data_IF_767955780973
#
_entry.id   IF_767955780973
#
_cell.length_a   1.000
_cell.length_b   1.000
_cell.length_c   1.000
_cell.angle_alpha   90.00
_cell.angle_beta   90.00
_cell.angle_gamma   90.00
#
_symmetry.space_group_name_H-M   'P 1'
#
loop_
_entity.id
_entity.type
_entity.pdbx_description
1 polymer ?
#
# COMPACT_ATOMS: atom_id res chain seq x y z
N UNK A 1 5.11 35.40 29.96
CA UNK A 1 4.44 34.48 29.65
C UNK A 1 3.69 35.01 28.41
N UNK A 2 3.99 34.65 27.11
CA UNK A 2 3.37 34.34 25.99
C UNK A 2 2.20 34.07 25.18
N UNK A 3 1.53 33.75 24.16
CA UNK A 3 -0.10 33.58 23.80
C UNK A 3 0.13 32.53 22.88
N UNK A 4 -0.79 31.71 23.82
CA UNK A 4 -0.63 30.11 23.04
C UNK A 4 -1.92 30.27 21.70
N UNK A 5 -1.70 31.46 21.42
CA UNK A 5 -2.61 30.98 20.12
C UNK A 5 -2.08 31.56 18.59
N UNK A 6 -1.08 31.37 18.66
CA UNK A 6 -0.46 31.58 17.46
C UNK A 6 0.34 30.55 16.70
N UNK A 7 0.44 29.19 17.46
CA UNK A 7 1.33 28.03 16.52
C UNK A 7 0.39 27.37 15.63
N UNK A 8 -1.10 27.12 15.98
CA UNK A 8 -2.11 26.79 14.91
C UNK A 8 -2.27 26.98 13.60
N UNK A 9 -1.59 27.97 13.00
CA UNK A 9 -2.01 28.24 11.56
C UNK A 9 -0.87 28.15 10.64
N UNK A 10 -0.46 27.15 11.29
CA UNK A 10 1.09 26.51 10.01
C UNK A 10 1.22 25.41 9.16
N UNK A 11 0.73 24.24 10.09
CA UNK A 11 0.39 22.85 9.62
C UNK A 11 -0.30 22.44 8.55
N UNK A 12 -0.91 23.54 8.12
CA UNK A 12 -2.60 22.99 7.21
C UNK A 12 -2.15 23.59 5.77
N UNK A 13 -1.19 24.50 5.53
CA UNK A 13 -0.78 24.48 3.95
C UNK A 13 0.38 23.68 2.94
N UNK A 14 0.80 22.55 3.46
CA UNK A 14 1.47 21.57 2.99
C UNK A 14 0.57 20.60 2.07
N UNK A 15 -0.72 20.50 2.66
CA UNK A 15 -1.69 19.26 1.59
C UNK A 15 -2.51 19.72 0.48
N UNK A 16 -2.29 21.21 0.35
CA UNK A 16 -3.43 21.55 -0.62
C UNK A 16 -2.94 22.04 -2.10
N UNK A 17 -1.65 21.20 -2.44
CA UNK A 17 -0.81 21.73 -3.73
C UNK A 17 -1.21 20.48 -4.64
N UNK A 18 -2.47 19.30 -4.65
CA UNK A 18 -2.75 18.43 -5.50
C UNK A 18 -3.76 18.71 -5.96
N UNK A 19 -4.61 19.15 -5.74
CA UNK A 19 -5.63 18.37 -5.86
C UNK A 19 -6.99 20.40 -6.26
N UNK A 20 -5.93 20.61 -7.85
CA UNK A 20 -6.43 22.21 -8.78
C UNK A 20 -5.83 22.14 -9.61
N UNK A 21 -6.26 20.92 -10.62
CA UNK A 21 -5.99 20.77 -11.86
C UNK A 21 -7.50 20.70 -12.32
N UNK A 22 -8.18 21.45 -12.46
CA UNK A 22 -9.34 22.51 -13.09
C UNK A 22 -9.83 21.72 -14.37
N UNK A 23 -11.30 21.08 -13.78
CA UNK A 23 -12.37 21.30 -14.77
C UNK A 23 -12.13 22.22 -15.88
N UNK A 24 -12.09 22.25 -16.80
CA UNK A 24 -11.95 23.17 -17.82
C UNK A 24 -13.58 23.04 -18.74
N UNK A 25 -14.56 23.37 -18.65
CA UNK A 25 -15.86 23.59 -19.65
C UNK A 25 -15.38 23.52 -20.96
N UNK A 26 -16.61 22.00 -21.25
CA UNK A 26 -17.16 22.21 -22.68
C UNK A 26 -17.44 24.02 -22.97
N UNK A 27 -17.44 23.68 -23.95
CA UNK A 27 -18.35 25.02 -25.33
C UNK A 27 -18.33 24.30 -26.36
N UNK A 28 -19.31 23.83 -27.71
CA UNK A 28 -19.61 23.45 -28.06
C UNK A 28 -19.49 24.53 -29.20
N UNK A 29 -19.04 24.46 -30.41
CA UNK A 29 -19.14 25.49 -31.31
C UNK A 29 -19.05 24.50 -32.77
N UNK A 30 -20.28 24.66 -33.48
CA UNK A 30 -20.56 23.84 -34.43
C UNK A 30 -19.88 24.34 -35.97
N UNK A 31 -19.43 23.65 -36.63
CA UNK A 31 -19.06 24.49 -38.11
C UNK A 31 -18.78 23.08 -38.80
N UNK A 32 -20.10 22.75 -39.42
CA UNK A 32 -19.94 22.00 -41.39
C UNK A 32 -19.65 22.15 -41.81
N UNK A 33 -18.64 21.03 -42.39
CA UNK A 33 -17.42 21.29 -43.51
C UNK A 33 -17.66 19.61 -43.63
N UNK A 34 -18.45 19.05 -44.88
CA UNK A 34 -18.53 18.11 -45.94
C UNK A 34 -17.42 18.01 -46.71
N UNK A 35 -16.42 16.60 -47.20
CA UNK A 35 -15.73 15.96 -48.06
C UNK A 35 -14.79 14.98 -47.87
N UNK A 36 -15.38 13.96 -48.07
CA UNK A 36 -13.87 12.51 -48.34
C UNK A 36 -13.49 11.50 -47.62
N UNK A 37 -14.27 10.92 -47.73
CA UNK A 37 -13.76 9.23 -47.59
C UNK A 37 -12.55 8.88 -48.22
N UNK A 38 -11.29 8.81 -47.05
CA UNK A 38 -10.21 7.73 -47.26
C UNK A 38 -10.30 6.65 -45.94
N UNK A 39 -10.61 5.44 -46.52
CA UNK A 39 -10.17 4.52 -46.45
C UNK A 39 -8.61 4.24 -45.54
N UNK A 40 -8.60 4.27 -44.32
CA UNK A 40 -7.03 3.70 -43.37
C UNK A 40 -7.21 3.07 -42.84
N UNK A 41 -6.45 1.64 -42.99
CA UNK A 41 -6.55 0.25 -42.13
C UNK A 41 -5.05 0.72 -41.10
N UNK A 42 -5.58 1.30 -40.45
CA UNK A 42 -4.98 1.64 -38.76
C UNK A 42 -5.11 1.46 -38.33
N UNK A 43 -6.78 1.67 -37.44
CA UNK A 43 -7.69 1.35 -36.00
C UNK A 43 -7.55 -0.10 -35.61
N UNK A 44 -6.76 -1.25 -36.24
CA UNK A 44 -6.79 -2.85 -35.80
C UNK A 44 -5.28 -2.98 -35.45
N UNK A 45 -4.50 -2.09 -34.93
CA UNK A 45 -3.28 -2.56 -33.92
C UNK A 45 -3.03 -1.55 -32.37
N UNK A 46 -4.75 -0.61 -32.59
CA UNK A 46 -4.14 0.13 -31.46
C UNK A 46 -5.47 -0.40 -30.21
N UNK A 47 -6.29 -1.04 -30.66
CA UNK A 47 -7.25 -1.93 -30.35
C UNK A 47 -7.00 -3.15 -29.42
N UNK A 48 -5.60 -3.25 -29.57
CA UNK A 48 -5.13 -4.81 -28.67
C UNK A 48 -4.44 -4.67 -27.62
N UNK A 49 -3.85 -3.18 -27.28
CA UNK A 49 -3.40 -2.90 -26.25
C UNK A 49 -3.77 -2.24 -25.48
N UNK A 50 -5.00 -2.40 -25.17
CA UNK A 50 -5.93 -1.42 -24.55
C UNK A 50 -7.19 -2.55 -23.71
N UNK A 51 -7.01 -4.08 -24.32
CA UNK A 51 -7.51 -5.21 -23.89
C UNK A 51 -6.91 -6.21 -23.02
N UNK A 52 -6.26 -5.53 -21.93
CA UNK A 52 -5.91 -7.25 -20.59
C UNK A 52 -6.07 -5.73 -19.84
N UNK A 53 -7.24 -5.21 -18.75
CA UNK A 53 -7.61 -5.13 -17.65
C UNK A 53 -8.18 -6.30 -17.52
N UNK A 54 -7.47 -7.77 -17.66
CA UNK A 54 -7.92 -9.47 -17.37
C UNK A 54 -8.84 -8.87 -15.82
N UNK A 55 -9.77 -8.88 -15.18
CA UNK A 55 -10.47 -9.41 -13.86
C UNK A 55 -9.52 -10.00 -13.03
N UNK A 56 -8.93 -9.79 -12.73
CA UNK A 56 -7.72 -10.64 -11.51
C UNK A 56 -8.53 -11.32 -10.72
N UNK A 57 -9.99 -11.74 -10.74
CA UNK A 57 -10.90 -11.81 -9.79
C UNK A 57 -10.66 -13.12 -8.76
N UNK A 58 -9.74 -13.91 -9.17
CA UNK A 58 -9.82 -15.10 -8.73
C UNK A 58 -9.34 -16.07 -9.51
N UNK A 59 -7.78 -15.54 -8.60
CA UNK A 59 -6.33 -15.97 -9.34
C UNK A 59 -5.96 -17.23 -7.97
N UNK A 60 -6.30 -18.46 -7.93
CA UNK A 60 -6.38 -19.46 -6.64
C UNK A 60 -4.60 -20.19 -6.93
N UNK A 61 -3.79 -20.07 -5.78
CA UNK A 61 -2.89 -20.46 -5.89
C UNK A 61 -2.28 -21.93 -5.60
N UNK A 62 -1.29 -23.18 -5.50
CA UNK A 62 -1.29 -24.51 -4.93
C UNK A 62 -0.48 -24.06 -4.75
N UNK A 63 -0.44 -25.21 -3.30
CA UNK A 63 0.78 -25.15 -2.33
C UNK A 63 0.92 -26.56 -2.40
N UNK A 64 2.12 -27.55 -2.83
CA UNK A 64 2.11 -28.76 -3.01
C UNK A 64 2.34 -29.60 -1.37
N UNK A 65 2.41 -30.70 -0.89
CA UNK A 65 2.00 -31.01 0.29
C UNK A 65 3.90 -31.47 0.32
N UNK A 66 3.96 -30.60 1.93
CA UNK A 66 5.12 -30.66 1.99
C UNK A 66 6.64 -29.75 1.70
N UNK A 67 5.67 -28.48 0.34
CA UNK A 67 6.51 -27.57 0.45
C UNK A 67 6.78 -26.76 1.08
N UNK A 68 8.01 -26.19 1.10
CA UNK A 68 8.32 -25.21 2.18
C UNK A 68 7.83 -23.80 1.84
N UNK A 69 7.75 -22.65 2.77
CA UNK A 69 6.72 -21.67 2.08
C UNK A 69 7.77 -20.85 1.53
N UNK A 70 8.98 -20.32 1.38
CA UNK A 70 9.67 -19.77 0.72
C UNK A 70 9.64 -20.18 -1.05
N UNK A 71 9.83 -21.82 -1.44
CA UNK A 71 9.71 -22.00 -2.52
C UNK A 71 8.35 -21.60 -3.31
N UNK A 72 7.13 -22.04 -2.14
CA UNK A 72 5.73 -21.64 -2.89
C UNK A 72 5.38 -19.63 -2.70
N UNK A 73 6.01 -18.70 -1.94
CA UNK A 73 6.05 -17.82 -1.85
C UNK A 73 6.95 -17.62 -3.36
N UNK A 74 8.01 -18.36 -3.66
CA UNK A 74 8.40 -17.46 -5.20
C UNK A 74 7.78 -17.74 -6.37
N UNK A 75 7.03 -19.02 -6.15
CA UNK A 75 6.08 -19.38 -7.54
C UNK A 75 5.40 -18.25 -7.85
N UNK A 76 4.31 -18.02 -6.69
CA UNK A 76 3.83 -16.83 -6.75
C UNK A 76 4.28 -15.53 -7.37
N UNK A 77 5.52 -15.31 -6.64
CA UNK A 77 6.43 -13.75 -6.72
C UNK A 77 6.65 -14.24 -8.68
N UNK A 78 7.06 -15.25 -9.42
CA UNK A 78 7.29 -16.24 -10.41
C UNK A 78 6.12 -15.52 -11.17
N UNK A 79 5.01 -16.13 -11.09
CA UNK A 79 3.87 -15.83 -11.32
C UNK A 79 3.02 -14.18 -11.80
N UNK A 80 3.22 -13.54 -11.01
CA UNK A 80 2.71 -11.86 -10.40
C UNK A 80 4.03 -10.90 -11.66
N UNK A 81 4.92 -11.50 -12.07
CA UNK A 81 5.82 -10.61 -12.16
C UNK A 81 6.94 -11.20 -13.57
N UNK A 82 7.02 -12.30 -13.42
CA UNK A 82 7.64 -13.48 -14.33
C UNK A 82 9.28 -13.80 -13.63
N UNK A 83 9.56 -14.43 -14.43
CA UNK A 83 10.49 -15.16 -13.58
C UNK A 83 12.27 -14.74 -14.03
N UNK A 84 11.96 -13.53 -14.81
CA UNK A 84 13.16 -12.90 -15.25
C UNK A 84 13.68 -11.65 -14.23
N UNK A 85 12.28 -11.16 -13.46
CA UNK A 85 12.95 -10.35 -12.72
C UNK A 85 13.11 -10.25 -11.54
N UNK A 86 14.39 -9.37 -10.92
CA UNK A 86 15.32 -9.51 -9.51
C UNK A 86 13.95 -8.41 -8.26
N UNK A 87 13.37 -9.81 -8.40
CA UNK A 87 11.74 -9.01 -7.01
C UNK A 87 12.60 -9.90 -6.00
N UNK A 88 13.09 -8.78 -5.28
CA UNK A 88 13.11 -9.45 -3.76
C UNK A 88 12.10 -9.64 -2.48
N UNK A 89 11.85 -10.19 -1.65
CA UNK A 89 11.14 -9.88 -0.69
C UNK A 89 11.43 -9.22 0.01
N UNK A 90 10.62 -7.71 0.39
CA UNK A 90 11.14 -6.77 1.30
C UNK A 90 10.96 -6.70 2.34
N UNK A 91 10.65 -7.97 3.47
CA UNK A 91 10.17 -8.47 4.57
C UNK A 91 10.12 -9.50 4.74
N UNK A 92 10.68 -10.50 6.11
CA UNK A 92 10.10 -11.68 6.31
C UNK A 92 8.64 -12.42 6.23
N UNK A 93 8.62 -13.46 5.54
CA UNK A 93 7.55 -13.75 5.23
C UNK A 93 6.60 -14.36 6.47
N UNK A 94 5.38 -13.98 6.58
CA UNK A 94 4.38 -14.53 7.81
C UNK A 94 3.81 -15.38 7.23
N UNK A 95 4.18 -16.15 8.01
CA UNK A 95 2.98 -17.53 8.06
C UNK A 95 2.05 -17.68 9.44
N UNK A 96 0.84 -17.31 9.25
CA UNK A 96 -0.09 -17.07 10.60
C UNK A 96 -1.44 -17.91 10.41
N UNK A 97 -2.04 -18.16 11.65
CA UNK A 97 -3.46 -18.85 11.76
C UNK A 97 -4.07 -18.11 12.71
N UNK A 98 -3.59 -17.09 13.19
CA UNK A 98 -4.11 -16.19 14.53
C UNK A 98 -4.76 -14.41 13.90
N UNK A 99 -5.05 -14.60 12.90
CA UNK A 99 -5.88 -13.85 12.11
C UNK A 99 -7.32 -13.86 12.24
N UNK A 100 -7.80 -14.81 11.50
CA UNK A 100 -9.29 -14.98 11.58
C UNK A 100 -9.38 -16.70 11.94
N UNK A 101 -10.64 -16.95 12.60
CA UNK A 101 -10.84 -18.17 12.93
C UNK A 101 -10.94 -19.24 11.62
N UNK A 102 -10.41 -20.28 11.46
CA UNK A 102 -10.50 -21.47 10.54
C UNK A 102 -9.91 -20.81 9.01
N UNK A 103 -8.98 -20.00 8.99
CA UNK A 103 -8.16 -19.50 7.75
C UNK A 103 -6.53 -19.67 8.30
N UNK A 104 -5.87 -20.00 7.40
CA UNK A 104 -4.40 -19.53 7.55
C UNK A 104 -4.35 -18.80 6.52
N UNK A 105 -2.91 -17.82 6.81
CA UNK A 105 -2.50 -17.08 5.84
C UNK A 105 -1.19 -16.69 5.90
N UNK A 106 -0.86 -16.09 4.38
CA UNK A 106 1.24 -16.55 4.35
C UNK A 106 1.02 -14.33 3.86
N UNK A 107 1.53 -13.79 4.48
CA UNK A 107 1.97 -12.08 4.43
C UNK A 107 3.17 -11.73 3.77
N UNK A 108 3.18 -11.53 2.36
CA UNK A 108 4.02 -11.32 1.88
C UNK A 108 4.27 -9.66 1.55
N UNK A 109 5.41 -9.48 1.15
CA UNK A 109 5.77 -8.08 0.63
C UNK A 109 7.00 -8.03 -0.14
N UNK A 110 7.06 -7.86 -1.47
CA UNK A 110 7.23 -7.67 -3.14
C UNK A 110 8.30 -6.19 -3.35
N UNK A 111 9.58 -6.02 -2.93
CA UNK A 111 10.07 -5.09 -3.62
C UNK A 111 9.86 -5.00 -5.25
N UNK A 112 9.15 -3.95 -5.68
CA UNK A 112 9.14 -3.39 -7.25
C UNK A 112 10.24 -2.31 -7.89
N UNK A 113 10.81 -2.62 -8.27
CA UNK A 113 11.24 -1.60 -9.66
C UNK A 113 10.57 -1.38 -10.68
N UNK A 114 10.12 0.16 -10.58
CA UNK A 114 9.37 0.41 -11.91
C UNK A 114 10.11 1.36 -12.38
N UNK A 115 10.84 0.69 -13.94
CA UNK A 115 11.69 1.33 -14.75
C UNK A 115 11.58 2.41 -15.12
N UNK A 116 10.41 2.85 -15.27
CA UNK A 116 9.65 4.20 -16.17
C UNK A 116 9.75 5.31 -15.15
N UNK A 117 9.13 5.39 -13.64
CA UNK A 117 9.54 6.28 -12.96
C UNK A 117 10.83 6.41 -12.11
N UNK A 118 11.33 5.38 -11.97
CA UNK A 118 12.81 5.61 -11.57
C UNK A 118 12.82 5.26 -10.19
N UNK A 119 11.42 4.48 -9.42
CA UNK A 119 10.85 4.70 -8.40
C UNK A 119 11.03 2.41 -7.77
N UNK A 120 11.22 2.66 -6.53
CA UNK A 120 11.26 1.43 -5.68
C UNK A 120 9.84 1.42 -4.58
N UNK A 121 8.98 0.56 -5.31
CA UNK A 121 7.67 0.38 -4.26
C UNK A 121 8.11 -1.04 -3.64
N UNK A 122 7.22 -0.97 -2.42
CA UNK A 122 7.13 -2.55 -1.78
C UNK A 122 5.79 -2.28 -2.59
N UNK A 123 4.93 -3.59 -2.85
CA UNK A 123 3.57 -4.03 -2.71
C UNK A 123 3.91 -5.14 -2.27
N UNK A 124 2.60 -5.00 -0.89
CA UNK A 124 1.97 -6.73 0.16
C UNK A 124 0.75 -6.87 -0.04
N UNK A 125 0.77 -8.26 0.40
CA UNK A 125 -0.14 -9.47 -0.52
C UNK A 125 -0.24 -9.97 1.37
N UNK A 126 -1.47 -10.66 0.49
CA UNK A 126 -2.17 -12.25 1.23
C UNK A 126 -2.60 -13.19 0.63
N UNK A 127 -1.68 -14.77 1.11
CA UNK A 127 -2.66 -15.24 0.58
C UNK A 127 -3.34 -16.12 1.72
N UNK A 128 -4.40 -15.79 1.33
CA UNK A 128 -5.85 -17.15 2.39
C UNK A 128 -5.61 -18.43 1.87
N UNK A 129 -5.74 -19.18 2.84
CA UNK A 129 -6.14 -20.53 2.46
C UNK A 129 -7.10 -20.43 2.42
N UNK A 130 -7.61 -21.12 1.31
CA UNK A 130 -9.43 -21.59 0.80
C UNK A 130 -9.35 -22.98 1.66
N UNK A 131 -8.43 -24.53 0.94
CA UNK A 131 -7.93 -25.26 1.78
C UNK A 131 -6.97 -25.86 1.96
N UNK A 132 -6.29 -26.99 2.25
CA UNK A 132 -5.09 -26.85 2.92
C UNK A 132 -4.19 -26.90 1.81
N UNK A 133 -4.61 -27.03 0.72
CA UNK A 133 -3.31 -26.58 -0.17
C UNK A 133 -3.69 -25.11 -1.39
N UNK A 134 -5.05 -24.71 -1.46
CA UNK A 134 -5.42 -23.38 -2.01
C UNK A 134 -5.62 -22.66 -1.54
N UNK A 135 -4.58 -21.64 -1.94
CA UNK A 135 -4.58 -20.00 -1.47
C UNK A 135 -5.31 -19.25 -2.43
N UNK A 136 -6.20 -17.83 -2.02
CA UNK A 136 -6.91 -16.83 -2.57
C UNK A 136 -5.89 -15.55 -2.43
N UNK A 137 -5.14 -15.06 -3.29
CA UNK A 137 -4.17 -14.02 -3.63
C UNK A 137 -5.05 -12.71 -3.58
N UNK A 138 -5.09 -12.17 -2.06
CA UNK A 138 -5.33 -10.73 -1.88
C UNK A 138 -4.00 -9.81 -1.74
N UNK A 139 -4.61 -8.65 -2.60
CA UNK A 139 -3.78 -7.27 -2.37
C UNK A 139 -4.10 -6.19 -1.18
N UNK A 140 -2.99 -6.35 -0.28
CA UNK A 140 -2.69 -5.18 0.60
C UNK A 140 -2.53 -3.79 0.39
N UNK A 141 -1.64 -3.81 -0.57
CA UNK A 141 -1.35 -2.26 -0.95
C UNK A 141 -0.24 -2.34 -1.66
N UNK A 142 0.10 -0.84 -2.21
CA UNK A 142 1.05 -0.61 -2.56
C UNK A 142 2.19 0.78 -1.56
N UNK A 143 2.71 0.13 -1.29
CA UNK A 143 3.73 1.48 -0.53
C UNK A 143 4.96 2.22 -1.14
N UNK A 144 4.29 2.99 -1.49
CA UNK A 144 4.87 4.45 -2.21
C UNK A 144 6.53 4.70 -1.79
N UNK A 145 7.33 4.98 -2.46
CA UNK A 145 8.95 5.62 -1.76
C UNK A 145 8.77 6.90 -1.59
N UNK A 146 9.05 7.59 0.16
CA UNK A 146 8.93 9.10 0.24
C UNK A 146 10.43 9.48 0.21
N UNK A 147 10.91 10.16 -0.98
CA UNK A 147 12.15 10.18 -0.75
C UNK A 147 13.41 8.90 -1.44
N UNK A 148 12.72 7.46 -0.26
CA UNK A 148 13.35 6.60 -0.70
C UNK A 148 12.58 5.16 -1.12
N UNK A 149 13.13 4.49 -0.96
CA UNK A 149 12.24 3.26 -0.83
C UNK A 149 11.39 3.01 0.58
N UNK A 150 10.44 2.39 0.80
CA UNK A 150 10.03 2.23 2.29
C UNK A 150 10.08 0.92 2.83
N UNK A 151 10.37 1.18 3.80
CA UNK A 151 11.11 -0.17 4.83
C UNK A 151 9.54 -1.18 5.43
N UNK A 152 9.23 -1.91 5.74
CA UNK A 152 8.29 -2.39 5.96
C UNK A 152 8.69 -3.18 7.30
N UNK A 153 8.51 -1.83 8.75
CA UNK A 153 9.44 -2.42 10.08
C UNK A 153 8.45 -3.38 10.73
N UNK A 154 7.19 -3.17 11.00
CA UNK A 154 6.33 -4.30 11.46
C UNK A 154 5.35 -4.63 10.79
N UNK A 155 4.66 -5.47 10.81
CA UNK A 155 3.54 -6.29 10.73
C UNK A 155 2.71 -7.43 11.86
N UNK A 156 1.34 -6.64 12.09
CA UNK A 156 0.87 -7.48 13.22
C UNK A 156 -1.06 -7.06 13.29
N UNK A 157 -1.45 -7.87 14.16
CA UNK A 157 -2.86 -7.67 14.39
C UNK A 157 -3.40 -6.82 15.57
N UNK A 158 -4.34 -5.77 15.40
CA UNK A 158 -5.03 -4.73 16.91
C UNK A 158 -6.34 -4.87 15.99
N UNK A 159 -6.84 -4.51 17.44
CA UNK A 159 -8.29 -4.07 17.52
C UNK A 159 -7.69 -2.55 16.66
N UNK A 160 -9.05 -1.65 16.18
CA UNK A 160 -8.84 -0.64 15.92
C UNK A 160 -10.57 -0.10 14.85
N UNK A 161 -11.55 -0.38 15.16
CA UNK A 161 -12.60 -0.38 14.95
C UNK A 161 -13.55 -0.98 15.95
N UNK A 162 -13.44 -1.29 17.27
CA UNK A 162 -14.61 -1.43 18.20
C UNK A 162 -15.61 -2.78 17.80
N UNK A 163 -14.95 -3.07 16.57
CA UNK A 163 -15.49 -4.86 16.52
C UNK A 163 -15.03 -6.18 17.13
N UNK A 164 -15.09 -7.16 17.19
CA UNK A 164 -14.25 -8.03 18.16
C UNK A 164 -12.72 -9.03 17.20
N UNK A 165 -13.14 -8.51 15.85
CA UNK A 165 -11.97 -8.73 15.11
C UNK A 165 -10.93 -7.69 15.60
N UNK A 166 -9.64 -8.19 14.58
CA UNK A 166 -8.48 -7.69 14.68
C UNK A 166 -8.10 -7.16 13.26
N UNK A 167 -7.73 -5.61 13.15
CA UNK A 167 -7.13 -5.02 11.68
C UNK A 167 -5.77 -5.83 11.80
N UNK A 168 -5.34 -5.61 10.30
CA UNK A 168 -3.87 -5.71 9.91
C UNK A 168 -3.34 -4.64 10.06
N UNK A 169 -2.85 -4.48 10.55
CA UNK A 169 -1.46 -2.88 10.77
C UNK A 169 -0.03 -2.82 10.59
N UNK A 170 0.15 -2.39 9.73
CA UNK A 170 1.61 -2.14 8.98
C UNK A 170 2.04 -0.97 9.38
N UNK A 171 3.24 -0.77 9.84
CA UNK A 171 4.23 -0.03 10.25
C UNK A 171 5.01 0.05 9.05
N UNK A 172 5.42 0.95 8.40
CA UNK A 172 6.31 1.39 7.41
C UNK A 172 7.66 2.75 7.76
N UNK A 173 8.75 2.52 7.18
CA UNK A 173 9.60 3.72 7.24
C UNK A 173 10.40 4.30 6.01
N UNK A 174 10.76 5.53 6.30
CA UNK A 174 11.44 5.72 4.91
C UNK A 174 12.65 6.68 5.77
N UNK A 175 13.81 6.30 5.15
CA UNK A 175 15.49 6.95 5.15
C UNK A 175 15.14 8.45 5.17
N UNK A 176 15.07 9.23 5.48
CA UNK A 176 15.63 10.34 5.27
C UNK A 176 16.83 10.82 5.40
N UNK A 177 17.82 11.96 4.19
CA UNK A 177 19.00 12.37 3.71
C UNK A 177 18.91 13.40 3.23
N UNK A 178 18.59 14.21 3.70
CA UNK A 178 18.97 15.49 3.05
C UNK A 178 20.09 16.30 3.86
N UNK A 179 21.01 16.73 2.43
CA UNK A 179 22.14 17.11 3.06
C UNK A 179 22.30 18.61 3.62
N UNK A 180 22.90 18.48 4.72
CA UNK A 180 22.66 19.79 6.02
C UNK A 180 21.34 19.90 6.39
N UNK A 181 19.87 19.44 5.91
CA UNK A 181 18.74 19.86 6.26
C UNK A 181 17.88 18.65 7.04
N UNK A 182 18.08 17.69 6.94
CA UNK A 182 17.45 16.41 7.73
C UNK A 182 17.93 15.52 7.34
N UNK A 183 18.17 14.76 8.33
CA UNK A 183 18.95 13.28 8.59
C UNK A 183 18.00 11.94 9.59
N UNK A 184 17.23 11.54 9.17
CA UNK A 184 16.12 10.59 9.89
C UNK A 184 15.75 9.53 9.42
N UNK A 185 14.57 9.50 9.86
CA UNK A 185 13.48 8.02 9.21
C UNK A 185 11.95 8.88 9.53
N UNK A 186 11.07 8.91 8.70
CA UNK A 186 9.84 8.57 8.77
C UNK A 186 9.18 7.49 9.03
N UNK A 187 7.78 7.57 9.95
CA UNK A 187 7.36 6.75 9.85
C UNK A 187 6.12 6.65 9.75
N UNK A 188 5.17 5.87 9.15
CA UNK A 188 3.77 6.02 9.17
C UNK A 188 2.89 4.54 8.99
N UNK A 189 1.68 4.46 10.16
CA UNK A 189 1.29 3.47 10.36
C UNK A 189 -0.09 3.44 9.19
N UNK A 190 -0.47 2.02 8.66
CA UNK A 190 -1.26 1.75 7.77
C UNK A 190 -2.05 0.87 8.55
N UNK A 191 -3.84 0.97 8.11
CA UNK A 191 -3.99 0.44 9.51
C UNK A 191 -5.89 -0.58 8.44
N UNK A 192 -5.85 -1.81 8.08
CA UNK A 192 -6.94 -2.49 7.24
C UNK A 192 -7.65 -3.28 8.29
N UNK A 193 -8.82 -3.19 7.03
CA UNK A 193 -10.16 -4.00 8.12
C UNK A 193 -9.80 -5.42 7.87
N UNK A 194 -10.48 -6.25 8.45
CA UNK A 194 -10.53 -7.61 8.53
C UNK A 194 -10.63 -8.30 7.29
N UNK A 195 -10.47 -9.31 7.19
CA UNK A 195 -10.38 -10.12 5.56
C UNK A 195 -11.49 -10.74 5.87
N UNK A 196 -13.05 -10.42 4.88
CA UNK A 196 -14.57 -10.88 4.53
C UNK A 196 -13.84 -11.83 3.87
N UNK A 197 -14.07 -13.15 4.20
CA UNK A 197 -13.69 -14.05 2.82
C UNK A 197 -15.60 -14.28 2.14
N UNK A 198 -16.33 -13.89 2.42
CA UNK A 198 -17.66 -13.80 1.61
C UNK A 198 -17.71 -12.67 0.85
N UNK A 199 -16.78 -11.80 0.80
CA UNK A 199 -16.71 -10.99 0.08
C UNK A 199 -16.16 -11.68 -1.01
N UNK A 200 -16.45 -11.03 -2.28
CA UNK A 200 -15.74 -11.18 -3.78
C UNK A 200 -14.06 -10.42 -3.70
N UNK A 201 -13.53 -9.56 -2.87
CA UNK A 201 -13.01 -8.22 -2.88
C UNK A 201 -11.48 -9.11 -2.53
N UNK A 202 -10.63 -8.22 -3.74
CA UNK A 202 -9.19 -9.06 -3.72
C UNK A 202 -8.29 -7.82 -3.30
N UNK A 203 -8.93 -6.75 -2.85
CA UNK A 203 -7.56 -5.63 -2.14
C UNK A 203 -8.80 -5.55 -0.64
N UNK A 204 -7.49 -5.68 0.72
CA UNK A 204 -8.18 -5.34 1.79
C UNK A 204 -8.84 -3.48 2.26
N UNK A 205 -9.79 -3.36 2.84
CA UNK A 205 -10.50 -1.82 2.93
C UNK A 205 -9.40 -1.35 3.83
N UNK A 206 -8.71 -0.03 3.74
CA UNK A 206 -8.13 0.58 4.26
C UNK A 206 -9.13 1.75 5.11
N UNK A 207 -8.41 1.46 6.21
CA UNK A 207 -9.44 2.15 7.36
C UNK A 207 -8.51 3.37 7.80
N UNK A 208 -9.13 4.78 6.33
CA UNK A 208 -8.33 6.34 6.52
C UNK A 208 -8.03 6.59 7.90
N UNK A 209 -9.32 6.58 8.48
CA UNK A 209 -9.73 7.64 9.85
C UNK A 209 -9.00 7.24 10.68
N UNK A 210 -8.84 5.82 10.97
CA UNK A 210 -7.62 5.59 12.48
C UNK A 210 -5.85 5.47 11.66
N UNK A 211 -5.63 4.88 10.75
CA UNK A 211 -4.43 5.53 10.25
C UNK A 211 -3.99 6.61 10.18
N UNK A 212 -4.85 7.45 9.56
CA UNK A 212 -4.14 9.12 9.82
C UNK A 212 -4.09 9.34 11.43
N UNK A 213 -4.89 9.04 12.39
CA UNK A 213 -4.41 9.28 13.08
C UNK A 213 -3.16 9.18 13.90
N UNK A 214 -2.39 7.84 13.41
CA UNK A 214 -1.39 8.11 13.64
C UNK A 214 0.03 8.62 13.04
N UNK A 215 -0.49 9.55 11.99
CA UNK A 215 -0.09 10.32 10.95
C UNK A 215 1.06 9.63 10.33
N UNK A 216 2.19 10.82 9.72
CA UNK A 216 3.60 10.65 9.27
C UNK A 216 4.59 11.11 10.74
N UNK A 217 4.87 10.29 11.16
CA UNK A 217 6.21 11.06 12.30
C UNK A 217 7.87 10.76 11.58
N UNK A 218 8.52 11.97 12.09
CA UNK A 218 9.89 11.83 11.87
C UNK A 218 10.59 11.77 13.13
N UNK A 219 11.71 10.73 13.03
CA UNK A 219 12.76 10.68 14.07
C UNK A 219 13.80 11.11 13.41
N UNK A 220 14.77 11.73 14.30
CA UNK A 220 16.30 12.24 13.53
C UNK A 220 16.46 13.80 14.42
N UNK A 221 17.05 14.58 13.38
CA UNK A 221 17.85 15.78 13.18
C UNK A 221 16.84 16.34 11.95
N UNK A 222 16.45 17.83 11.87
CA UNK A 222 15.53 18.27 10.98
C UNK A 222 15.85 19.69 11.11
N UNK A 223 16.85 20.70 10.75
CA UNK A 223 17.05 22.06 10.61
C UNK A 223 17.68 22.42 12.18
N UNK A 224 18.59 21.46 12.23
CA UNK A 224 19.33 21.44 13.86
C UNK A 224 18.57 20.96 14.78
N UNK A 225 17.29 20.78 14.82
CA UNK A 225 16.40 20.38 16.19
C UNK A 225 16.34 18.53 15.98
N UNK A 226 16.17 18.02 17.35
CA UNK A 226 15.75 16.70 17.02
C UNK A 226 14.40 16.30 17.46
N UNK A 227 13.77 15.82 16.67
CA UNK A 227 12.66 15.20 16.67
C UNK A 227 12.64 13.74 17.15
N UNK A 228 11.69 13.12 17.69
CA UNK A 228 11.24 11.59 18.34
C UNK A 228 9.69 11.29 18.05
N UNK A 229 10.01 9.99 17.00
CA UNK A 229 8.88 10.06 16.29
C UNK A 229 7.86 9.01 17.96
N UNK A 230 6.90 9.20 18.22
CA UNK A 230 6.01 8.38 19.16
C UNK A 230 5.47 6.82 18.71
N UNK A 231 5.26 6.76 17.37
CA UNK A 231 4.93 5.52 16.86
C UNK A 231 5.82 5.25 16.52
N UNK A 232 6.69 4.50 16.37
CA UNK A 232 7.78 3.89 15.86
C UNK A 232 8.06 2.55 15.90
N UNK A 233 6.92 1.94 16.68
CA UNK A 233 6.85 0.14 17.01
C UNK A 233 5.49 -0.33 17.37
N UNK A 234 5.34 -1.57 17.06
CA UNK A 234 4.07 -2.26 17.06
C UNK A 234 3.85 -2.10 18.60
N UNK A 235 4.51 -1.99 19.55
CA UNK A 235 4.49 -1.61 20.68
C UNK A 235 3.52 -0.09 21.33
N UNK A 236 4.01 0.77 20.78
CA UNK A 236 3.41 1.91 21.01
C UNK A 236 2.21 2.29 20.05
N UNK A 237 2.01 1.31 19.32
CA UNK A 237 1.13 1.85 18.37
C UNK A 237 -0.20 0.84 18.88
N UNK A 238 0.06 -0.32 19.47
CA UNK A 238 -1.06 -1.17 20.18
C UNK A 238 -1.64 -0.88 21.60
N UNK A 239 -0.71 0.71 22.18
CA UNK A 239 -0.74 1.08 22.98
C UNK A 239 -1.63 2.02 22.92
N UNK A 240 -1.28 2.72 21.83
CA UNK A 240 -2.01 4.23 21.71
C UNK A 240 -3.51 3.33 20.80
N UNK A 241 -3.87 2.44 20.04
CA UNK A 241 -4.96 1.75 19.96
C UNK A 241 -5.90 1.36 21.16
N UNK A 242 -5.30 0.87 22.05
CA UNK A 242 -5.81 0.59 23.50
C UNK A 242 -6.94 2.26 24.06
N UNK A 243 -5.87 2.80 24.22
CA UNK A 243 -6.37 4.38 24.72
C UNK A 243 -6.92 4.85 24.43
N UNK A 244 -7.48 5.18 22.67
CA UNK A 244 -8.62 5.23 21.80
C UNK A 244 -10.00 4.23 22.05
N UNK A 245 -9.69 3.52 22.70
CA UNK A 245 -10.86 2.47 23.25
C UNK A 245 -11.20 0.91 22.86
N UNK A 246 -9.99 0.57 22.03
CA UNK A 246 -10.00 -0.96 21.00
C UNK A 246 -9.70 -1.61 21.67
#
# INVERSE_FOLDING_TARGET
MPNQKTIMMKSIYKYLSCMLFLFLSCKETTKKTSVTTIENKTDTIINSKLAIKQDQTNITYIREFDENIEPFVKKIQNKLYGFDRNIKISHQIIETNKWIDGYSFVIVFFDLFDNDENSENVEGFILCSLDKKKYHLIKIDTFYPEGRKANIESVFFSNADQDDSKELVILCSWIQRHKNTAEGKLYQTFIYDDYKPQTKVNKLVFLQEISDHFSIEFEGIQEGEESIAKFKSSFSIKNELKNLGF
#
